data_IF_353596231113
#
_entry.id   IF_353596231113
#
_cell.length_a   1.000
_cell.length_b   1.000
_cell.length_c   1.000
_cell.angle_alpha   90.00
_cell.angle_beta   90.00
_cell.angle_gamma   90.00
#
_symmetry.space_group_name_H-M   'P 1'
#
loop_
_entity.id
_entity.type
_entity.pdbx_description
1 polymer ?
#
# COMPACT_ATOMS: atom_id res chain seq x y z
N UNK A 1 3.25 27.10 26.05
CA UNK A 1 3.77 28.46 26.90
C UNK A 1 4.94 28.10 27.59
N UNK A 2 6.40 28.41 26.69
CA UNK A 2 7.46 29.01 27.54
C UNK A 2 7.92 29.90 26.42
N UNK A 3 8.71 31.15 26.49
CA UNK A 3 8.98 31.67 25.40
C UNK A 3 10.99 31.21 25.51
N UNK A 4 11.56 31.07 24.53
CA UNK A 4 13.10 30.91 24.31
C UNK A 4 13.54 32.42 24.46
N UNK A 5 14.59 32.56 25.39
CA UNK A 5 14.51 33.97 25.62
C UNK A 5 15.70 34.34 24.71
N UNK A 6 15.42 35.34 23.87
CA UNK A 6 16.49 36.29 23.12
C UNK A 6 17.72 36.65 23.61
N UNK A 7 19.10 36.27 23.40
CA UNK A 7 20.03 36.40 23.93
C UNK A 7 20.60 37.11 22.86
N UNK A 8 21.35 38.32 22.53
CA UNK A 8 21.59 39.23 21.94
C UNK A 8 23.22 39.18 22.37
N UNK A 9 24.04 38.36 21.67
CA UNK A 9 25.83 38.55 21.82
C UNK A 9 26.16 39.58 20.00
N UNK A 10 26.44 40.39 20.41
CA UNK A 10 26.67 41.10 19.03
C UNK A 10 28.08 41.33 19.38
N UNK A 11 29.21 40.39 18.35
CA UNK A 11 30.27 41.48 18.43
C UNK A 11 30.31 41.77 16.34
N UNK A 12 30.59 42.86 16.41
CA UNK A 12 31.37 43.77 15.01
C UNK A 12 32.53 42.83 14.28
N UNK A 13 32.14 42.31 13.46
CA UNK A 13 33.41 42.19 12.89
C UNK A 13 32.91 42.11 11.28
N UNK A 14 33.54 43.43 10.26
CA UNK A 14 33.26 43.64 9.56
C UNK A 14 34.44 42.95 8.41
N UNK A 15 34.27 42.61 7.38
CA UNK A 15 35.08 41.78 6.44
C UNK A 15 34.63 40.92 5.28
N UNK A 16 34.37 41.68 4.08
CA UNK A 16 34.65 41.66 2.64
C UNK A 16 33.53 40.66 2.10
N UNK A 17 33.38 40.54 1.01
CA UNK A 17 32.02 40.09 0.21
C UNK A 17 32.72 38.26 -0.50
N UNK A 18 31.43 37.44 -0.58
CA UNK A 18 31.52 36.88 -2.17
C UNK A 18 30.15 36.59 -1.79
N UNK A 19 29.26 36.74 -2.49
CA UNK A 19 27.95 36.25 -3.00
C UNK A 19 27.84 34.69 -2.60
N UNK A 20 27.18 33.99 -2.06
CA UNK A 20 26.73 32.59 -1.73
C UNK A 20 25.65 31.89 -1.09
N UNK A 21 24.55 31.99 -0.91
CA UNK A 21 23.48 31.52 -0.37
C UNK A 21 23.82 30.11 -0.45
N UNK A 22 24.40 29.20 0.70
CA UNK A 22 24.34 27.50 0.28
C UNK A 22 23.14 27.30 1.77
N UNK A 23 21.78 27.38 1.90
CA UNK A 23 20.83 26.96 2.36
C UNK A 23 19.87 26.56 1.52
N UNK A 24 20.34 24.94 1.15
CA UNK A 24 19.28 23.90 1.35
C UNK A 24 19.53 22.53 1.94
N UNK A 25 19.13 22.52 2.72
CA UNK A 25 18.17 21.81 3.26
C UNK A 25 18.66 19.87 3.07
N UNK A 26 18.66 19.37 4.33
CA UNK A 26 17.70 18.87 5.48
C UNK A 26 17.12 18.09 4.03
N UNK A 27 17.90 16.67 3.46
CA UNK A 27 16.96 15.13 3.02
C UNK A 27 16.50 14.48 4.50
N UNK A 28 15.40 15.65 4.89
CA UNK A 28 14.13 15.03 6.03
C UNK A 28 13.38 13.89 4.03
N UNK A 29 14.16 13.09 4.08
CA UNK A 29 13.01 12.01 3.20
C UNK A 29 11.77 11.69 4.06
N UNK A 30 10.79 13.16 4.33
CA UNK A 30 9.65 12.45 4.87
C UNK A 30 8.61 12.99 4.36
N UNK A 31 8.22 13.17 3.33
CA UNK A 31 7.01 14.06 2.50
C UNK A 31 6.90 13.13 1.52
N UNK A 32 5.95 12.48 1.93
CA UNK A 32 4.73 11.60 0.97
C UNK A 32 4.68 10.02 1.44
N UNK A 33 3.75 10.17 2.76
CA UNK A 33 4.01 9.21 3.29
C UNK A 33 2.23 9.22 2.18
N UNK A 34 2.17 9.09 1.18
CA UNK A 34 0.71 8.66 0.24
C UNK A 34 0.01 8.12 1.66
N UNK A 35 -0.62 9.04 2.50
CA UNK A 35 -1.79 8.54 3.61
C UNK A 35 -2.94 6.56 3.73
N UNK A 36 -1.66 5.62 3.67
CA UNK A 36 -2.27 4.30 3.49
C UNK A 36 -3.46 4.60 4.08
N UNK A 37 -5.21 4.02 3.52
CA UNK A 37 -6.33 4.00 4.16
C UNK A 37 -6.44 2.84 5.33
N UNK A 38 -5.28 2.24 5.00
CA UNK A 38 -4.99 0.74 5.49
C UNK A 38 -4.22 1.01 6.62
N UNK A 39 -3.08 1.70 6.65
CA UNK A 39 -2.67 1.71 7.88
C UNK A 39 -3.08 2.12 9.13
N UNK A 40 -4.37 2.45 9.10
CA UNK A 40 -5.12 2.51 10.40
C UNK A 40 -5.88 1.41 10.51
N UNK A 41 -5.99 0.51 9.98
CA UNK A 41 -6.86 -0.44 10.07
C UNK A 41 -6.09 -1.91 10.19
N UNK A 42 -4.71 -1.92 10.74
CA UNK A 42 -3.82 -3.38 10.65
C UNK A 42 -4.06 -3.69 11.74
N UNK A 43 -4.48 -2.90 13.25
CA UNK A 43 -5.01 -3.78 14.46
C UNK A 43 -6.04 -4.76 14.45
N UNK A 44 -6.75 -4.68 12.92
CA UNK A 44 -7.90 -5.93 13.17
C UNK A 44 -7.75 -6.54 11.79
N UNK A 45 -6.04 -7.16 11.33
CA UNK A 45 -5.92 -7.51 10.31
C UNK A 45 -5.54 -9.17 10.60
N UNK A 46 -6.11 -9.92 9.39
CA UNK A 46 -6.32 -11.15 9.67
C UNK A 46 -5.46 -11.68 8.74
N UNK A 47 -4.94 -12.87 9.57
CA UNK A 47 -3.62 -13.46 8.55
C UNK A 47 -4.02 -14.40 7.41
N UNK A 48 -5.72 -15.23 7.25
CA UNK A 48 -6.47 -15.72 6.34
C UNK A 48 -7.93 -15.50 6.49
N UNK A 49 -8.18 -15.75 5.32
CA UNK A 49 -9.74 -15.68 5.21
C UNK A 49 -10.26 -17.38 4.91
N UNK A 50 -11.34 -17.67 4.78
CA UNK A 50 -12.48 -18.99 4.24
C UNK A 50 -12.07 -18.54 3.02
N UNK A 51 -11.51 -19.76 2.29
CA UNK A 51 -11.90 -19.63 0.78
C UNK A 51 -13.40 -19.71 -0.08
N UNK A 52 -13.96 -20.97 1.17
CA UNK A 52 -15.54 -20.95 0.72
C UNK A 52 -16.29 -19.54 0.98
N UNK A 53 -15.85 -18.58 1.92
CA UNK A 53 -16.60 -17.22 1.91
C UNK A 53 -16.57 -16.39 0.62
N UNK A 54 -15.18 -16.38 -0.03
CA UNK A 54 -14.78 -15.42 -0.95
C UNK A 54 -15.61 -15.89 -2.21
N UNK A 55 -16.33 -14.59 -2.60
CA UNK A 55 -17.36 -14.15 -3.51
C UNK A 55 -16.75 -13.79 -4.78
N UNK A 56 -15.80 -12.55 -4.85
CA UNK A 56 -15.27 -12.60 -6.00
C UNK A 56 -13.82 -11.40 -5.39
N UNK A 57 -13.44 -11.17 -6.54
CA UNK A 57 -11.66 -10.01 -6.00
C UNK A 57 -11.80 -9.24 -7.25
N UNK A 58 -11.04 -8.42 -6.79
CA UNK A 58 -11.10 -7.28 -7.84
C UNK A 58 -9.51 -6.98 -7.20
N UNK A 59 -9.11 -6.60 -8.45
CA UNK A 59 -7.35 -5.98 -8.09
C UNK A 59 -7.69 -4.73 -8.53
N UNK A 60 -7.20 -3.66 -7.72
CA UNK A 60 -7.29 -2.51 -7.28
C UNK A 60 -5.87 -1.60 -7.79
N UNK A 61 -4.78 -1.85 -7.89
CA UNK A 61 -3.38 -1.48 -8.55
C UNK A 61 -2.49 -2.89 -8.58
N UNK A 62 -0.94 -2.55 -8.50
CA UNK A 62 -0.17 -3.20 -8.73
C UNK A 62 0.37 -3.90 -7.39
N UNK A 63 -0.13 -3.61 -6.17
CA UNK A 63 0.44 -4.09 -5.04
C UNK A 63 -1.37 -4.33 -4.25
N UNK A 64 -2.42 -3.84 -4.75
CA UNK A 64 -3.56 -3.59 -3.84
C UNK A 64 -4.58 -4.64 -4.49
N UNK A 65 -5.32 -5.84 -3.55
CA UNK A 65 -6.15 -6.44 -3.95
C UNK A 65 -6.97 -6.48 -2.83
N UNK A 66 -8.67 -6.31 -3.41
CA UNK A 66 -9.88 -6.77 -2.69
C UNK A 66 -10.43 -8.19 -2.58
N UNK A 67 -11.02 -8.49 -1.49
CA UNK A 67 -11.48 -9.91 -1.37
C UNK A 67 -13.29 -9.71 -0.80
N UNK A 68 -14.47 -9.85 -1.86
CA UNK A 68 -15.05 -9.76 -1.37
C UNK A 68 -16.02 -10.65 -0.73
N UNK A 69 -16.44 -10.77 0.48
CA UNK A 69 -16.80 -12.02 0.91
C UNK A 69 -18.32 -11.94 0.93
N UNK A 70 -18.94 -13.44 1.06
CA UNK A 70 -20.48 -14.16 1.34
C UNK A 70 -20.73 -12.91 2.44
N UNK A 71 -21.65 -12.16 2.89
CA UNK A 71 -22.09 -11.57 4.07
C UNK A 71 -21.90 -10.00 4.35
N UNK A 72 -21.18 -9.63 3.00
CA UNK A 72 -20.82 -8.21 2.41
C UNK A 72 -19.90 -7.48 3.66
N UNK A 73 -18.63 -8.65 3.85
CA UNK A 73 -17.44 -7.95 4.22
C UNK A 73 -16.12 -7.92 2.90
N UNK A 74 -16.09 -6.78 3.42
CA UNK A 74 -14.15 -6.57 2.66
C UNK A 74 -12.98 -6.81 3.35
N UNK A 75 -12.21 -7.45 2.65
CA UNK A 75 -10.93 -7.04 3.04
C UNK A 75 -9.78 -6.65 2.22
N UNK A 76 -9.33 -5.26 2.14
CA UNK A 76 -8.09 -5.41 1.71
C UNK A 76 -6.48 -6.20 2.21
N UNK A 77 -6.28 -6.76 0.78
CA UNK A 77 -4.87 -7.01 1.05
C UNK A 77 -3.81 -6.28 0.22
N UNK A 78 -3.12 -5.69 0.96
CA UNK A 78 -1.93 -5.01 0.40
C UNK A 78 0.00 -5.97 0.25
N UNK A 79 -0.20 -6.25 -1.46
CA UNK A 79 1.05 -7.27 -1.27
C UNK A 79 2.66 -6.41 -0.59
N UNK A 80 3.31 -7.45 -0.17
CA UNK A 80 4.38 -6.92 0.42
C UNK A 80 5.45 -6.42 -0.58
N UNK A 81 5.26 -6.28 -1.96
CA UNK A 81 6.19 -5.93 -2.81
C UNK A 81 4.92 -6.13 -4.30
N UNK A 82 4.93 -4.97 -4.94
CA UNK A 82 4.51 -4.55 -6.31
C UNK A 82 4.44 -5.55 -6.85
N UNK A 83 3.44 -6.29 -7.84
CA UNK A 83 3.42 -6.99 -8.44
C UNK A 83 3.83 -7.47 -9.81
N UNK A 84 4.76 -7.78 -10.68
CA UNK A 84 4.44 -7.53 -12.14
C UNK A 84 3.25 -7.82 -13.09
N UNK A 85 3.13 -7.08 -13.43
CA UNK A 85 1.29 -7.27 -14.54
C UNK A 85 0.71 -7.70 -13.23
N UNK A 86 0.48 -7.52 -12.28
CA UNK A 86 -0.92 -6.88 -11.49
C UNK A 86 -1.27 -5.26 -11.56
N UNK A 87 -2.70 -5.11 -11.82
CA UNK A 87 -3.30 -3.54 -12.76
C UNK A 87 -4.75 -3.69 -12.25
N UNK A 88 -5.00 -2.41 -12.37
CA UNK A 88 -6.52 -2.47 -12.34
C UNK A 88 -7.50 -3.80 -12.95
N UNK A 89 -8.59 -4.50 -12.81
CA UNK A 89 -9.69 -4.87 -13.06
C UNK A 89 -8.56 -6.17 -14.05
N UNK A 90 -7.59 -7.03 -13.62
CA UNK A 90 -6.70 -7.86 -13.69
C UNK A 90 -7.43 -9.37 -13.23
N UNK A 91 -7.33 -10.34 -13.84
CA UNK A 91 -7.46 -11.26 -13.14
C UNK A 91 -6.44 -12.00 -12.64
N UNK A 92 -6.73 -12.76 -11.45
CA UNK A 92 -5.65 -13.56 -10.64
C UNK A 92 -6.12 -14.90 -10.42
N UNK A 93 -5.21 -15.78 -10.37
CA UNK A 93 -5.14 -17.30 -9.89
C UNK A 93 -4.45 -17.42 -8.70
N UNK A 94 -5.10 -17.64 -6.99
CA UNK A 94 -4.39 -18.01 -6.35
C UNK A 94 -4.38 -19.75 -5.78
N UNK A 95 -2.94 -20.10 -5.17
CA UNK A 95 -2.12 -21.04 -5.07
C UNK A 95 -2.82 -21.39 -3.42
N UNK A 96 -3.53 -22.16 -2.85
CA UNK A 96 -3.56 -22.42 -1.29
C UNK A 96 -2.99 -23.24 -0.75
N UNK A 97 -2.58 -23.01 0.66
CA UNK A 97 -1.94 -24.17 1.61
C UNK A 97 -3.39 -25.16 2.09
N UNK A 98 -4.26 -24.72 2.62
CA UNK A 98 -5.47 -25.48 2.92
C UNK A 98 -7.13 -24.80 2.62
N UNK A 99 -7.77 -24.85 3.19
CA UNK A 99 -9.46 -24.28 2.65
C UNK A 99 -9.68 -23.08 3.02
N UNK A 100 -8.74 -22.18 3.16
CA UNK A 100 -7.95 -20.69 3.59
C UNK A 100 -7.29 -20.46 3.01
N UNK A 101 -7.25 -18.93 2.14
CA UNK A 101 -6.05 -18.40 1.79
C UNK A 101 -5.65 -16.91 2.92
N UNK A 102 -3.73 -17.53 3.00
CA UNK A 102 -3.35 -16.73 4.13
C UNK A 102 -2.45 -15.80 3.23
N UNK A 103 -1.63 -14.67 4.17
CA UNK A 103 -0.70 -14.03 4.03
C UNK A 103 0.51 -14.61 3.09
N UNK A 104 0.77 -16.14 3.56
CA UNK A 104 1.73 -16.41 3.10
C UNK A 104 1.31 -17.02 1.75
N UNK A 105 0.03 -17.08 1.46
CA UNK A 105 0.20 -18.18 -0.01
C UNK A 105 0.30 -16.74 -1.16
N UNK A 106 0.42 -17.66 -2.62
CA UNK A 106 0.88 -16.56 -3.62
C UNK A 106 -0.48 -16.41 -4.35
N UNK A 107 -0.66 -15.37 -5.17
CA UNK A 107 -1.14 -15.15 -6.36
C UNK A 107 -0.65 -14.86 -7.41
N UNK A 108 -1.33 -15.55 -8.93
CA UNK A 108 -0.60 -15.16 -9.99
C UNK A 108 -1.50 -14.72 -11.07
N UNK A 109 -0.68 -13.90 -11.82
CA UNK A 109 -1.49 -12.83 -12.55
C UNK A 109 -1.31 -13.92 -13.97
N UNK A 110 -2.86 -13.76 -14.12
CA UNK A 110 -3.39 -14.50 -15.33
C UNK A 110 -3.45 -13.11 -17.02
N UNK A 111 -3.02 -13.79 -17.98
CA UNK A 111 -2.84 -12.69 -18.75
C UNK A 111 -3.09 -13.02 -20.49
N UNK A 112 -4.24 -13.18 -21.05
CA UNK A 112 -4.26 -13.22 -22.53
C UNK A 112 -3.52 -13.53 -23.14
N UNK A 113 -3.46 -14.45 -23.51
CA UNK A 113 -2.39 -14.37 -24.57
C UNK A 113 -2.80 -15.53 -26.03
N UNK A 114 -2.33 -15.28 -27.02
CA UNK A 114 -2.73 -16.43 -27.97
C UNK A 114 -4.41 -17.13 -27.46
N UNK A 115 -5.00 -16.64 -27.64
CA UNK A 115 -6.29 -16.90 -27.68
C UNK A 115 -6.97 -17.48 -26.57
N UNK A 116 -5.83 -17.65 -25.20
CA UNK A 116 -5.81 -18.16 -23.80
C UNK A 116 -5.53 -17.65 -22.69
N UNK A 117 -5.77 -18.16 -21.37
CA UNK A 117 -5.19 -17.37 -20.57
C UNK A 117 -3.99 -18.46 -19.86
N UNK A 118 -2.75 -17.31 -19.79
CA UNK A 118 -1.27 -18.05 -19.48
C UNK A 118 -1.00 -17.24 -18.09
N UNK A 119 -0.40 -17.68 -17.48
CA UNK A 119 0.07 -17.79 -15.97
C UNK A 119 1.49 -16.75 -16.50
N UNK A 120 0.71 -15.39 -15.66
CA UNK A 120 2.11 -14.51 -15.22
C UNK A 120 3.18 -14.92 -14.05
N UNK A 121 3.52 -13.20 -13.70
CA UNK A 121 3.94 -13.08 -12.52
C UNK A 121 3.55 -13.94 -11.41
N UNK A 122 4.01 -14.09 -10.51
CA UNK A 122 3.60 -14.97 -8.87
C UNK A 122 3.88 -14.07 -8.03
N UNK A 123 3.22 -13.47 -6.76
CA UNK A 123 3.25 -12.50 -5.86
C UNK A 123 2.77 -12.88 -4.72
N UNK A 124 3.36 -13.09 -3.41
CA UNK A 124 2.96 -13.23 -2.00
C UNK A 124 1.85 -12.30 -1.37
N UNK A 125 1.31 -12.59 -1.10
CA UNK A 125 0.37 -11.93 -0.10
C UNK A 125 0.74 -11.79 1.22
N UNK A 126 -0.56 -10.26 1.49
CA UNK A 126 -0.26 -9.83 3.02
C UNK A 126 -1.33 -10.08 3.63
N UNK A 127 -1.64 -9.19 4.79
CA UNK A 127 -2.52 -9.42 5.61
C UNK A 127 -3.74 -9.21 5.28
N UNK A 128 -4.87 -9.16 5.42
CA UNK A 128 -6.35 -9.34 5.08
C UNK A 128 -6.73 -8.59 5.85
N UNK A 129 -7.06 -6.91 5.77
CA UNK A 129 -7.25 -5.72 6.81
C UNK A 129 -9.10 -5.54 6.08
N UNK A 130 -9.57 -6.07 6.97
CA UNK A 130 -11.02 -5.48 6.91
C UNK A 130 -11.69 -4.17 6.92
N UNK A 131 -12.38 -4.21 5.64
CA UNK A 131 -12.49 -2.28 5.27
C UNK A 131 -14.03 -2.43 5.29
N UNK A 132 -14.29 -0.97 5.45
CA UNK A 132 -15.47 -0.32 5.47
C UNK A 132 -16.12 -0.16 3.48
N UNK A 133 -16.90 0.04 3.19
CA UNK A 133 -17.63 0.23 1.66
C UNK A 133 -16.93 1.64 1.24
N UNK A 134 -16.75 2.52 2.35
CA UNK A 134 -16.36 4.12 2.13
C UNK A 134 -14.94 3.85 1.91
N UNK A 135 -14.55 3.19 2.40
CA UNK A 135 -12.66 2.59 1.92
C UNK A 135 -12.63 2.19 0.73
N UNK A 136 -13.16 0.96 0.40
CA UNK A 136 -13.28 0.52 -0.91
C UNK A 136 -13.49 1.40 -1.88
N UNK A 137 -14.92 2.42 -1.77
CA UNK A 137 -14.55 3.38 -3.09
C UNK A 137 -12.92 4.53 -2.97
N UNK A 138 -12.77 4.61 -1.98
CA UNK A 138 -11.24 5.76 -2.13
C UNK A 138 -10.17 4.66 -2.50
N UNK A 139 -9.81 3.56 -2.54
CA UNK A 139 -9.19 2.96 -3.05
C UNK A 139 -9.54 2.75 -4.88
N UNK A 140 -10.76 2.37 -4.93
CA UNK A 140 -10.70 2.41 -6.77
C UNK A 140 -10.55 4.46 -7.05
N UNK A 141 -10.83 5.25 -6.74
CA UNK A 141 -10.75 6.45 -7.08
C UNK A 141 -8.87 6.76 -7.23
N UNK A 142 -8.35 6.27 -6.67
CA UNK A 142 -6.46 6.58 -6.54
C UNK A 142 -6.10 5.54 -7.68
#
# INVERSE_FOLDING_TARGET
MLPVVCRRAIPLVVALALSGCASTGQEAGDDAAEQDPLAALLDDAEDCVPLQRIDRTEVIDEQTVLFFMRGSEVYANRLPNRCPGLRRNKTIMYKTSLSQLCNLDVITVLDQMGGGLQRGASCGLGDFVPISEATVELLREN
#
